data_IF_151263324271
#
_entry.id   IF_151263324271
#
_cell.length_a   1.000
_cell.length_b   1.000
_cell.length_c   1.000
_cell.angle_alpha   90.00
_cell.angle_beta   90.00
_cell.angle_gamma   90.00
#
_symmetry.space_group_name_H-M   'P 1'
#
loop_
_entity.id
_entity.type
_entity.pdbx_description
1 polymer ?
#
# COMPACT_ATOMS: atom_id res chain seq x y z
N UNK A 1 -17.16 0.73 6.82
CA UNK A 1 -15.65 1.04 7.75
C UNK A 1 -14.72 0.09 6.94
N UNK A 2 -13.33 0.62 6.63
CA UNK A 2 -12.59 -0.38 5.64
C UNK A 2 -11.09 0.57 6.46
N UNK A 3 -9.83 0.06 6.88
CA UNK A 3 -9.04 0.69 7.36
C UNK A 3 -8.24 1.19 5.71
N UNK A 4 -8.14 1.97 4.82
CA UNK A 4 -7.06 2.68 4.35
C UNK A 4 -5.72 3.21 4.59
N UNK A 5 -4.96 2.36 3.80
CA UNK A 5 -3.69 2.61 3.92
C UNK A 5 -2.94 2.99 2.52
N UNK A 6 -2.13 4.09 2.57
CA UNK A 6 -0.71 4.53 1.63
C UNK A 6 0.25 3.22 1.96
N UNK A 7 0.73 2.75 0.79
CA UNK A 7 2.03 1.89 0.31
C UNK A 7 3.61 2.60 0.23
N UNK A 8 3.70 1.95 0.59
CA UNK A 8 5.31 2.21 0.69
C UNK A 8 5.91 2.39 -1.25
N UNK A 9 6.01 2.73 -1.86
CA UNK A 9 6.71 2.58 -3.03
C UNK A 9 8.39 3.10 -3.14
N UNK A 10 8.64 1.79 -2.93
CA UNK A 10 10.31 1.44 -3.18
C UNK A 10 10.71 1.70 -4.27
N UNK A 11 12.16 1.53 -4.54
CA UNK A 11 12.86 2.58 -5.56
C UNK A 11 12.29 2.00 -7.09
N UNK A 12 12.52 0.63 -7.05
CA UNK A 12 11.88 -0.66 -8.26
C UNK A 12 10.99 -0.05 -8.33
N UNK A 13 9.58 0.55 -7.94
CA UNK A 13 8.49 0.84 -8.05
C UNK A 13 8.26 2.29 -8.50
N UNK A 14 9.30 3.27 -8.33
CA UNK A 14 9.32 4.81 -8.47
C UNK A 14 8.99 4.55 -9.95
N UNK A 15 7.92 5.47 -10.59
CA UNK A 15 7.19 5.40 -12.01
C UNK A 15 9.00 6.31 -12.48
N UNK A 16 9.45 6.34 -13.03
CA UNK A 16 10.75 7.47 -13.83
C UNK A 16 10.27 8.52 -14.38
N UNK A 17 9.31 8.62 -14.39
CA UNK A 17 8.18 9.77 -15.43
C UNK A 17 8.03 11.12 -14.12
N UNK A 18 7.97 10.85 -13.07
CA UNK A 18 7.76 11.01 -11.85
C UNK A 18 8.72 11.94 -11.42
N UNK A 19 10.36 11.57 -11.62
CA UNK A 19 11.49 12.07 -11.36
C UNK A 19 11.65 11.85 -9.72
N UNK A 20 13.07 12.72 -9.67
CA UNK A 20 13.68 12.44 -8.24
C UNK A 20 12.54 12.79 -6.89
N UNK A 21 11.96 13.72 -7.03
CA UNK A 21 10.34 14.13 -6.06
C UNK A 21 9.28 13.15 -6.11
N UNK A 22 9.17 12.32 -6.59
CA UNK A 22 7.94 11.61 -6.69
C UNK A 22 7.60 11.03 -5.16
N UNK A 23 6.41 11.21 -4.78
CA UNK A 23 6.11 10.55 -3.41
C UNK A 23 6.54 9.30 -3.02
N UNK A 24 7.08 8.75 -1.59
CA UNK A 24 7.80 7.34 -1.49
C UNK A 24 6.06 6.50 -1.41
N UNK A 25 4.85 7.09 -1.52
CA UNK A 25 3.93 6.69 -0.78
C UNK A 25 2.64 6.19 -2.28
N UNK A 26 2.19 5.13 -2.46
CA UNK A 26 1.55 4.80 -3.42
C UNK A 26 -0.12 4.99 -3.09
N UNK A 27 -1.01 5.21 -3.48
CA UNK A 27 -2.77 5.06 -3.67
C UNK A 27 -2.85 4.56 -2.33
N UNK A 28 -4.30 5.37 -2.06
CA UNK A 28 -5.57 4.51 -1.05
C UNK A 28 -5.90 2.85 -1.46
N UNK A 29 -5.09 2.37 -0.61
CA UNK A 29 -5.53 0.70 -0.70
C UNK A 29 -6.40 0.08 0.45
N UNK A 30 -7.13 -0.79 0.54
CA UNK A 30 -8.12 -1.58 1.84
C UNK A 30 -7.13 -2.46 2.48
N UNK A 31 -7.39 -2.51 3.32
CA UNK A 31 -6.65 -3.70 3.97
C UNK A 31 -7.60 -5.30 3.96
N UNK A 32 -7.50 -6.32 3.31
CA UNK A 32 -8.26 -7.46 3.07
C UNK A 32 -8.05 -8.41 3.94
N UNK A 33 -6.69 -8.46 4.47
CA UNK A 33 -6.71 -9.32 5.96
C UNK A 33 -5.53 -9.39 6.68
N UNK A 34 -5.32 -9.75 7.55
CA UNK A 34 -4.03 -9.54 8.64
C UNK A 34 -3.81 -10.68 9.07
N UNK A 35 -2.62 -10.80 8.84
CA UNK A 35 -1.40 -11.98 8.80
C UNK A 35 -1.06 -11.81 10.29
N UNK A 36 -1.18 -12.81 11.16
CA UNK A 36 -0.75 -12.21 12.80
C UNK A 36 0.51 -12.09 12.37
N UNK A 37 1.47 -11.83 11.45
CA UNK A 37 2.95 -12.02 11.72
C UNK A 37 3.73 -10.30 11.35
N UNK A 38 2.23 -9.11 11.41
CA UNK A 38 2.29 -7.48 10.81
C UNK A 38 2.26 -7.67 9.66
N UNK A 39 1.78 -9.03 8.88
CA UNK A 39 2.12 -8.45 7.42
C UNK A 39 -0.08 -8.30 6.73
N UNK A 40 0.37 -7.90 5.82
CA UNK A 40 -1.64 -7.69 5.62
C UNK A 40 -1.47 -7.71 3.94
N UNK A 41 -2.60 -8.57 3.68
CA UNK A 41 -2.83 -8.84 2.39
C UNK A 41 -3.76 -7.55 2.32
N UNK A 42 -3.83 -7.06 0.73
CA UNK A 42 -3.83 -5.54 0.75
C UNK A 42 -4.84 -5.61 -0.68
N UNK A 43 -6.10 -5.07 -0.85
CA UNK A 43 -7.00 -4.56 -2.13
C UNK A 43 -6.67 -3.59 -2.70
N UNK A 44 -6.64 -2.97 -3.67
CA UNK A 44 -7.29 -2.22 -5.00
C UNK A 44 -9.23 -1.94 -4.43
N UNK A 45 -9.05 -0.42 -4.68
CA UNK A 45 -10.64 0.27 -4.20
C UNK A 45 -11.52 -0.45 -4.78
N UNK A 46 -11.06 -0.78 -6.35
CA UNK A 46 -12.09 -1.89 -7.11
C UNK A 46 -12.27 -3.12 -6.44
N UNK A 47 -11.52 -3.52 -5.32
CA UNK A 47 -11.73 -4.95 -5.01
C UNK A 47 -11.24 -6.32 -5.42
N UNK A 48 -10.30 -5.78 -5.97
CA UNK A 48 -9.15 -6.18 -6.51
C UNK A 48 -7.85 -7.08 -5.80
N UNK A 49 -7.68 -8.26 -5.33
CA UNK A 49 -6.64 -8.46 -4.35
C UNK A 49 -5.25 -8.37 -4.99
N UNK A 50 -4.62 -7.69 -4.12
CA UNK A 50 -3.04 -7.30 -4.39
C UNK A 50 -2.21 -8.63 -4.13
N UNK A 51 -1.78 -9.01 -5.50
CA UNK A 51 -1.01 -10.17 -5.36
C UNK A 51 -0.13 -10.51 -4.43
N UNK A 52 0.64 -9.54 -3.63
CA UNK A 52 1.63 -9.67 -2.59
C UNK A 52 1.42 -9.09 -1.56
N UNK A 53 1.57 -9.73 -0.31
CA UNK A 53 1.54 -9.37 0.82
C UNK A 53 2.74 -8.23 1.51
N UNK A 54 1.70 -7.76 2.36
CA UNK A 54 2.55 -6.12 2.65
C UNK A 54 3.04 -6.62 4.22
N UNK A 55 4.13 -5.81 4.64
CA UNK A 55 4.68 -5.84 5.95
C UNK A 55 4.10 -4.53 6.80
N UNK A 56 3.39 -4.62 7.82
CA UNK A 56 2.68 -2.70 8.43
C UNK A 56 4.05 -1.54 8.35
N UNK A 57 5.36 -2.38 8.39
CA UNK A 57 6.41 -1.07 8.00
C UNK A 57 6.34 -0.53 6.96
N UNK A 58 5.99 -0.93 5.72
CA UNK A 58 4.96 -0.88 4.56
C UNK A 58 3.94 0.04 4.37
N UNK A 59 3.16 0.01 5.29
CA UNK A 59 1.90 0.44 5.35
C UNK A 59 1.63 1.84 6.21
N UNK A 60 1.03 2.46 5.62
CA UNK A 60 0.59 3.67 5.96
C UNK A 60 -0.41 4.19 6.59
N UNK A 61 -1.21 4.23 7.64
CA UNK A 61 -2.86 4.61 8.07
C UNK A 61 -3.22 5.82 6.57
N UNK A 62 -4.23 5.58 6.20
CA UNK A 62 -4.96 6.92 5.49
C UNK A 62 -5.78 7.73 6.37
N UNK A 63 -5.53 8.60 7.03
CA UNK A 63 -6.65 9.59 7.77
C UNK A 63 -6.85 10.86 6.84
N UNK A 64 -8.29 10.31 6.53
CA UNK A 64 -9.68 11.55 6.09
C UNK A 64 -9.60 12.49 6.86
#
# INVERSE_FOLDING_TARGET
QGDLVWRATGDARKDPRQGKLAPNWDGPFRIRHNLNNGAYKLEYLSGEPVPRTWNSSHLKVYYS
#
